data_IF_027897411972
#
_entry.id   IF_027897411972
#
_cell.length_a   1.000
_cell.length_b   1.000
_cell.length_c   1.000
_cell.angle_alpha   90.00
_cell.angle_beta   90.00
_cell.angle_gamma   90.00
#
_symmetry.space_group_name_H-M   'P 1'
#
loop_
_entity.id
_entity.type
_entity.pdbx_description
1 polymer ?
#
# COMPACT_ATOMS: atom_id res chain seq x y z
N UNK A 1 -4.63 16.05 7.34
CA UNK A 1 -4.30 16.11 5.67
C UNK A 1 -2.80 14.76 6.13
N UNK A 2 -2.27 14.97 6.83
CA UNK A 2 -1.17 14.08 6.92
C UNK A 2 -1.14 12.58 7.49
N UNK A 3 -2.49 12.00 7.96
CA UNK A 3 -3.37 10.97 8.46
C UNK A 3 -3.55 10.36 6.56
N UNK A 4 -4.16 11.08 6.18
CA UNK A 4 -4.74 10.22 4.39
C UNK A 4 -3.60 10.12 3.41
N UNK A 5 -2.30 11.36 3.66
CA UNK A 5 -1.28 10.39 3.14
C UNK A 5 -0.26 9.12 3.54
N UNK A 6 -0.57 9.21 4.91
CA UNK A 6 0.11 7.98 5.71
C UNK A 6 -0.78 6.84 5.10
N UNK A 7 -2.41 6.86 5.62
CA UNK A 7 -3.21 6.07 4.91
C UNK A 7 -3.15 5.50 3.01
N UNK A 8 -2.67 6.50 2.24
CA UNK A 8 -2.55 6.25 0.79
C UNK A 8 -0.86 4.83 1.19
N UNK A 9 -0.13 5.36 1.86
CA UNK A 9 0.71 4.75 1.58
C UNK A 9 0.59 3.13 2.34
N UNK A 10 -0.22 2.92 3.46
CA UNK A 10 -0.52 1.36 3.62
C UNK A 10 -0.83 0.79 3.10
N UNK A 11 -1.92 1.31 2.32
CA UNK A 11 -3.14 0.74 1.41
C UNK A 11 -1.92 0.40 0.32
N UNK A 12 -0.85 1.10 -0.21
CA UNK A 12 0.38 1.05 -1.76
C UNK A 12 0.97 0.03 -1.16
N UNK A 13 1.40 0.09 0.36
CA UNK A 13 2.07 -1.52 0.76
C UNK A 13 1.42 -2.80 0.92
N UNK A 14 0.30 -2.57 0.90
CA UNK A 14 -0.65 -3.87 1.24
C UNK A 14 -0.83 -4.42 0.12
N UNK A 15 -1.27 -3.31 -1.30
CA UNK A 15 -1.06 -3.66 -2.57
C UNK A 15 -0.19 -4.38 -2.84
N UNK A 16 1.25 -3.98 -2.85
CA UNK A 16 2.97 -4.41 -3.15
C UNK A 16 2.72 -6.00 -2.77
N UNK A 17 2.40 -5.84 -1.27
CA UNK A 17 2.75 -7.01 -0.64
C UNK A 17 1.36 -8.40 -0.96
N UNK A 18 -0.01 -8.12 -1.82
CA UNK A 18 -0.59 -8.85 -2.37
C UNK A 18 -0.20 -9.01 -3.70
N UNK A 19 0.22 -8.51 -4.44
CA UNK A 19 1.22 -8.29 -5.82
C UNK A 19 1.73 -9.29 -5.70
N UNK A 20 3.31 -9.47 -5.12
CA UNK A 20 4.55 -10.23 -4.51
C UNK A 20 3.53 -11.64 -4.22
N UNK A 21 3.11 -11.54 -3.67
CA UNK A 21 2.03 -13.10 -3.13
C UNK A 21 1.14 -13.61 -4.21
N UNK A 22 0.76 -12.95 -5.08
CA UNK A 22 -0.23 -13.86 -6.38
C UNK A 22 0.99 -13.69 -7.49
N UNK A 23 1.54 -12.89 -8.08
CA UNK A 23 2.38 -13.07 -8.99
C UNK A 23 3.66 -14.01 -9.05
N UNK A 24 4.76 -13.78 -7.90
CA UNK A 24 5.53 -14.62 -7.66
C UNK A 24 5.54 -15.47 -6.86
N UNK A 25 4.74 -16.01 -5.68
CA UNK A 25 4.79 -17.02 -4.96
C UNK A 25 3.17 -17.75 -5.96
N UNK A 26 2.52 -17.09 -6.56
CA UNK A 26 1.54 -17.94 -7.31
C UNK A 26 0.15 -18.09 -6.09
N UNK A 27 -0.29 -17.50 -4.83
CA UNK A 27 -0.85 -18.01 -3.97
C UNK A 27 -2.68 -17.66 -4.58
N UNK A 28 -3.48 -18.42 -3.96
CA UNK A 28 -4.54 -17.77 -3.80
C UNK A 28 -5.71 -17.04 -3.17
N UNK A 29 -6.44 -16.61 -3.29
CA UNK A 29 -7.21 -15.98 -2.83
C UNK A 29 -7.24 -16.16 -1.62
N UNK A 30 -8.03 -17.60 -1.57
CA UNK A 30 -8.03 -18.02 -0.09
C UNK A 30 -6.65 -18.14 0.51
N UNK A 31 -5.85 -18.35 0.07
CA UNK A 31 -4.31 -18.65 0.79
C UNK A 31 -4.05 -16.80 1.21
N UNK A 32 -3.95 -16.40 0.35
CA UNK A 32 -3.91 -15.07 1.15
C UNK A 32 -4.42 -14.50 2.00
N UNK A 33 -5.39 -14.38 1.79
CA UNK A 33 -6.63 -14.30 3.10
C UNK A 33 -6.25 -14.78 4.43
N UNK A 34 -5.80 -16.07 4.36
CA UNK A 34 -5.25 -17.18 5.46
C UNK A 34 -3.73 -15.90 6.04
N UNK A 35 -3.25 -16.00 4.74
CA UNK A 35 -1.74 -15.03 5.31
C UNK A 35 -2.27 -13.55 6.08
N UNK A 36 -3.13 -13.17 5.48
CA UNK A 36 -3.54 -11.35 6.01
C UNK A 36 -4.02 -11.50 7.18
N UNK A 37 -5.08 -12.79 7.83
CA UNK A 37 -5.21 -12.88 9.03
C UNK A 37 -4.47 -13.26 9.86
N UNK A 38 -3.22 -14.03 9.37
CA UNK A 38 -2.09 -14.19 10.54
C UNK A 38 -1.17 -12.84 10.98
N UNK A 39 -0.98 -12.36 9.82
CA UNK A 39 -0.75 -10.93 9.89
C UNK A 39 -1.46 -10.17 10.75
N UNK A 40 -2.69 -10.16 10.55
CA UNK A 40 -3.71 -9.10 11.48
C UNK A 40 -3.39 -9.72 13.26
N UNK A 41 -2.93 -10.90 13.36
CA UNK A 41 -2.51 -11.23 15.25
C UNK A 41 -0.96 -10.98 15.79
N UNK A 42 -0.33 -10.23 14.97
CA UNK A 42 1.33 -9.65 14.88
C UNK A 42 1.39 -8.15 14.95
N UNK A 43 2.40 -7.94 14.64
CA UNK A 43 2.87 -6.01 15.01
C UNK A 43 2.10 -5.51 13.65
N UNK A 44 1.41 -5.98 12.59
CA UNK A 44 0.53 -5.27 11.68
C UNK A 44 -0.83 -5.33 11.86
N UNK A 45 -1.24 -5.82 13.21
CA UNK A 45 -2.82 -5.57 13.49
C UNK A 45 -3.07 -4.25 13.72
N UNK A 46 -4.36 -4.00 12.17
CA UNK A 46 -4.86 -2.79 11.72
C UNK A 46 -6.04 -3.04 10.92
N UNK A 47 -6.81 -2.10 11.09
CA UNK A 47 -7.94 -2.15 10.24
C UNK A 47 -8.16 -2.56 8.81
N UNK A 48 -7.08 -1.74 8.08
CA UNK A 48 -6.41 -2.19 6.40
C UNK A 48 -5.81 -3.74 6.51
N UNK A 49 -5.86 -4.52 7.25
CA UNK A 49 -5.19 -5.53 6.72
C UNK A 49 -6.20 -6.04 7.41
N UNK A 50 -7.25 -6.33 8.64
CA UNK A 50 -8.55 -7.02 8.84
C UNK A 50 -9.43 -6.77 7.61
N UNK A 51 -9.90 -5.80 6.87
CA UNK A 51 -10.15 -5.53 5.61
C UNK A 51 -10.38 -6.08 4.26
N UNK A 52 -8.70 -6.25 4.83
CA UNK A 52 -7.70 -6.78 2.80
C UNK A 52 -8.10 -8.40 3.17
N UNK A 53 -8.15 -9.01 4.46
CA UNK A 53 -7.85 -10.19 4.67
C UNK A 53 -10.10 -10.80 4.16
N UNK A 54 -11.02 -9.47 4.42
CA UNK A 54 -11.92 -9.47 4.05
C UNK A 54 -12.56 -9.33 2.74
N UNK A 55 -11.91 -8.58 2.60
CA UNK A 55 -11.96 -8.34 0.68
C UNK A 55 -11.46 -9.34 -0.03
N UNK A 56 -10.64 -10.57 0.48
CA UNK A 56 -9.94 -11.45 -0.36
C UNK A 56 -10.98 -12.78 -0.30
N UNK A 57 -11.96 -12.78 0.67
CA UNK A 57 -12.76 -13.95 0.89
C UNK A 57 -14.04 -13.64 0.59
N UNK A 58 -14.27 -12.07 -0.39
CA UNK A 58 -15.68 -11.81 -0.66
C UNK A 58 -15.86 -12.28 -1.90
N UNK A 59 -16.37 -13.19 -2.12
CA UNK A 59 -17.22 -13.61 -3.30
C UNK A 59 -18.88 -13.11 -4.28
N UNK A 60 -18.75 -12.35 -5.08
CA UNK A 60 -19.59 -12.10 -6.05
C UNK A 60 -20.83 -12.98 -6.74
N UNK A 61 -22.14 -12.77 -6.93
CA UNK A 61 -23.27 -13.85 -7.03
C UNK A 61 -23.13 -14.97 -7.73
N UNK A 62 -21.53 -15.33 -8.67
CA UNK A 62 -21.48 -16.05 -9.65
C UNK A 62 -20.48 -17.20 -8.93
N UNK A 63 -20.35 -16.92 -7.58
CA UNK A 63 -19.43 -17.53 -6.93
C UNK A 63 -17.66 -17.05 -6.88
N UNK A 64 -17.44 -16.80 -7.69
CA UNK A 64 -15.79 -16.33 -8.10
C UNK A 64 -15.66 -14.85 -6.95
N UNK A 65 -14.67 -14.90 -6.53
CA UNK A 65 -13.51 -13.59 -6.09
C UNK A 65 -14.16 -12.38 -6.47
N UNK A 66 -15.00 -11.14 -5.71
CA UNK A 66 -15.48 -10.10 -6.58
C UNK A 66 -13.78 -9.28 -6.82
N UNK A 67 -12.65 -9.38 -5.86
CA UNK A 67 -11.50 -8.60 -6.20
C UNK A 67 -10.85 -8.25 -7.54
N UNK A 68 -11.10 -9.91 -8.15
CA UNK A 68 -10.36 -10.02 -9.48
C UNK A 68 -11.08 -9.45 -10.46
N UNK A 69 -12.21 -8.81 -10.41
CA UNK A 69 -13.40 -8.49 -11.28
C UNK A 69 -13.28 -6.80 -10.98
N UNK A 70 -12.37 -6.04 -10.24
CA UNK A 70 -12.72 -4.96 -10.05
C UNK A 70 -11.93 -3.97 -11.51
N UNK A 71 -12.07 -3.31 -11.59
CA UNK A 71 -11.48 -2.18 -12.64
C UNK A 71 -9.97 -1.72 -11.57
N UNK A 72 -9.09 -1.75 -12.21
CA UNK A 72 -7.77 -1.46 -11.82
C UNK A 72 -7.22 -0.07 -11.65
N UNK A 73 -7.99 0.87 -11.49
CA UNK A 73 -7.98 2.14 -11.49
C UNK A 73 -8.57 2.78 -10.27
N UNK A 74 -7.23 3.33 -9.78
CA UNK A 74 -7.43 3.64 -8.34
C UNK A 74 -8.84 5.30 -7.86
N UNK A 75 -9.15 5.60 -7.49
CA UNK A 75 -9.48 6.73 -7.19
C UNK A 75 -8.54 7.70 -6.36
N UNK A 76 -8.89 8.84 -6.50
CA UNK A 76 -8.55 9.30 -5.16
C UNK A 76 -9.29 11.07 -4.68
N UNK A 77 -9.40 11.52 -3.93
CA UNK A 77 -10.35 13.04 -3.44
C UNK A 77 -9.41 14.31 -3.15
N UNK A 78 -7.91 13.81 -3.32
CA UNK A 78 -7.15 14.98 -3.40
C UNK A 78 -6.27 15.12 -2.27
N UNK A 79 -6.38 14.50 -0.96
CA UNK A 79 -6.07 14.50 0.13
C UNK A 79 -4.47 14.04 0.41
N UNK A 80 -4.28 13.06 -0.57
CA UNK A 80 -3.54 12.05 -0.66
C UNK A 80 -2.29 13.12 -0.98
N UNK A 81 -2.88 13.63 -2.05
CA UNK A 81 -1.88 14.57 -3.34
C UNK A 81 -1.57 16.01 -2.46
N UNK A 82 -2.16 16.55 -1.46
CA UNK A 82 -1.95 17.54 -0.72
C UNK A 82 -1.53 17.71 0.21
N UNK A 83 -0.84 16.04 0.78
CA UNK A 83 0.33 15.70 1.72
C UNK A 83 1.53 15.58 1.03
N UNK A 84 1.96 15.15 -0.38
CA UNK A 84 2.72 14.89 -0.76
C UNK A 84 3.12 16.34 -1.53
N UNK A 85 1.97 16.92 -1.55
CA UNK A 85 2.61 18.66 -2.20
C UNK A 85 3.52 19.59 -1.53
N UNK A 86 2.98 19.00 -0.16
CA UNK A 86 3.15 20.04 1.56
C UNK A 86 4.81 19.27 1.82
N UNK A 87 4.55 18.26 0.98
CA UNK A 87 6.21 17.48 2.02
C UNK A 87 6.86 18.34 0.32
N UNK A 88 6.74 18.45 -0.73
CA UNK A 88 7.60 19.50 -1.66
C UNK A 88 7.91 20.90 -0.68
N UNK A 89 6.51 21.71 -0.37
CA UNK A 89 6.87 22.86 -0.12
C UNK A 89 7.20 23.16 0.68
N UNK A 90 7.50 22.07 2.45
CA UNK A 90 8.92 22.61 3.28
C UNK A 90 9.53 21.83 3.46
N UNK A 91 10.24 20.50 1.90
CA UNK A 91 11.31 20.42 1.55
C UNK A 91 11.52 18.84 2.56
N UNK A 92 10.72 18.24 3.08
CA UNK A 92 10.85 16.57 3.61
C UNK A 92 10.61 15.71 3.09
N UNK A 93 11.20 14.74 2.63
CA UNK A 93 11.34 13.69 2.11
C UNK A 93 10.33 12.95 2.52
N UNK A 94 8.93 13.12 1.99
CA UNK A 94 7.72 12.02 2.09
C UNK A 94 7.62 11.06 0.99
N UNK A 95 8.55 10.57 0.69
CA UNK A 95 8.59 9.84 -0.48
C UNK A 95 7.65 8.44 -0.33
N UNK A 96 7.43 8.12 0.24
CA UNK A 96 6.61 6.93 -0.32
C UNK A 96 5.47 7.27 -0.09
N UNK A 97 4.53 8.27 0.60
CA UNK A 97 3.65 9.07 0.61
C UNK A 97 3.70 9.89 -1.14
N UNK A 98 4.56 10.55 -1.38
CA UNK A 98 4.43 10.36 -2.70
C UNK A 98 4.21 9.66 -3.90
N UNK A 99 5.33 8.61 -3.69
CA UNK A 99 5.21 6.88 -4.71
C UNK A 99 3.60 6.47 -4.30
N UNK A 100 3.05 6.62 -3.12
CA UNK A 100 1.26 6.02 -3.24
C UNK A 100 0.59 6.71 -4.35
N UNK A 101 0.73 8.14 -4.40
CA UNK A 101 -0.10 9.06 -4.78
C UNK A 101 -0.07 8.86 -6.25
N UNK A 102 1.80 8.63 -7.27
CA UNK A 102 1.78 8.36 -7.99
C UNK A 102 1.37 7.07 -8.98
N UNK A 103 1.53 5.91 -7.81
CA UNK A 103 0.74 4.39 -8.46
C UNK A 103 -0.64 4.74 -8.73
N UNK A 104 -1.27 5.36 -7.79
CA UNK A 104 -2.53 5.45 -7.97
C UNK A 104 -3.01 6.34 -9.49
N UNK A 105 -2.05 7.30 -9.94
CA UNK A 105 -2.16 7.97 -11.09
C UNK A 105 -1.48 6.83 -11.97
N UNK A 106 -0.98 6.40 -12.17
CA UNK A 106 -0.74 5.48 -13.17
C UNK A 106 -1.37 4.18 -12.91
N UNK A 107 -2.28 4.10 -12.12
CA UNK A 107 -3.32 2.92 -12.54
C UNK A 107 -4.60 3.56 -13.14
N UNK A 108 -4.61 4.76 -13.31
CA UNK A 108 -5.63 5.88 -14.03
C UNK A 108 -5.16 5.76 -15.61
N UNK A 109 -4.14 5.90 -15.94
CA UNK A 109 -3.82 5.21 -17.20
C UNK A 109 -3.71 4.11 -17.59
N UNK A 110 -5.22 3.34 -17.35
CA UNK A 110 -5.29 2.49 -17.71
C UNK A 110 -5.08 1.47 -19.41
N UNK A 111 -5.88 2.25 -20.08
CA UNK A 111 -5.64 2.25 -21.76
C UNK A 111 -4.31 2.50 -22.09
N UNK A 112 -3.18 3.41 -21.57
CA UNK A 112 -2.10 3.54 -21.99
C UNK A 112 -1.28 2.02 -21.23
N UNK A 113 -1.31 1.62 -20.72
CA UNK A 113 -0.83 0.61 -19.61
C UNK A 113 -1.35 -0.55 -20.28
N UNK A 114 -2.45 -1.11 -21.10
CA UNK A 114 -2.60 -2.06 -21.87
C UNK A 114 -2.30 -1.93 -23.11
N UNK A 115 -2.51 -0.45 -24.00
CA UNK A 115 -1.37 -0.97 -24.97
C UNK A 115 0.20 -1.00 -24.91
N UNK A 116 0.79 -0.17 -23.77
CA UNK A 116 2.00 -0.71 -23.70
C UNK A 116 2.48 -2.15 -23.27
N UNK A 117 1.80 -3.03 -22.21
CA UNK A 117 2.12 -4.04 -22.34
C UNK A 117 2.10 -5.03 -23.61
N UNK A 118 1.66 -4.65 -24.84
CA UNK A 118 1.48 -5.40 -26.33
C UNK A 118 3.05 -5.13 -26.76
N UNK A 119 3.44 -4.23 -26.50
CA UNK A 119 5.22 -3.26 -27.04
C UNK A 119 6.16 -3.60 -25.78
N UNK A 120 5.95 -4.01 -24.73
CA UNK A 120 7.20 -4.06 -23.82
C UNK A 120 6.80 -5.48 -22.91
N UNK A 121 8.12 -5.89 -22.94
CA UNK A 121 7.90 -7.09 -22.33
C UNK A 121 9.51 -6.94 -21.14
N UNK A 122 8.47 -7.72 -20.21
CA UNK A 122 9.10 -7.44 -18.59
C UNK A 122 9.95 -8.97 -19.22
N UNK A 123 10.59 -9.33 -18.24
CA UNK A 123 11.61 -10.81 -17.83
C UNK A 123 10.77 -11.65 -17.44
N UNK A 124 11.23 -12.87 -18.29
CA UNK A 124 10.12 -13.82 -17.92
C UNK A 124 10.63 -14.53 -16.89
N UNK A 125 9.67 -14.38 -15.77
CA UNK A 125 10.05 -15.15 -14.31
C UNK A 125 9.92 -16.19 -14.64
N UNK A 126 10.68 -17.35 -13.95
CA UNK A 126 10.38 -18.72 -13.64
C UNK A 126 9.81 -18.71 -12.11
N UNK A 127 9.12 -20.00 -12.35
CA UNK A 127 8.15 -20.11 -11.13
C UNK A 127 9.09 -20.49 -9.83
N UNK A 128 8.62 -19.47 -8.52
CA UNK A 128 9.31 -20.09 -7.67
C UNK A 128 9.53 -20.82 -6.75
N UNK A 129 10.75 -21.42 -6.55
CA UNK A 129 11.09 -22.96 -6.29
C UNK A 129 11.52 -23.12 -4.93
N UNK A 130 11.85 -21.86 -4.44
CA UNK A 130 12.30 -21.56 -2.52
C UNK A 130 11.34 -21.69 -1.45
N UNK A 131 11.24 -21.53 -0.23
CA UNK A 131 10.17 -21.59 0.72
C UNK A 131 9.34 -20.48 0.08
N UNK A 132 8.08 -20.87 0.55
CA UNK A 132 7.31 -20.04 -0.17
C UNK A 132 6.59 -19.21 1.69
N UNK A 133 7.01 -20.13 2.71
CA UNK A 133 6.24 -19.84 3.89
C UNK A 133 7.24 -18.54 4.56
N UNK A 134 8.57 -19.08 4.43
CA UNK A 134 10.02 -17.95 4.46
C UNK A 134 9.56 -16.61 3.47
N UNK A 135 9.24 -16.83 2.59
CA UNK A 135 9.32 -15.29 1.87
C UNK A 135 8.18 -14.47 1.76
N UNK A 136 6.93 -15.10 1.75
CA UNK A 136 5.64 -14.49 3.00
C UNK A 136 6.28 -13.89 4.28
N UNK A 137 6.62 -14.36 4.85
CA UNK A 137 7.04 -13.99 6.33
C UNK A 137 8.11 -12.73 6.27
N UNK A 138 9.04 -12.72 5.47
CA UNK A 138 9.89 -11.79 4.22
C UNK A 138 9.25 -10.78 4.15
N UNK A 139 8.46 -11.26 3.03
CA UNK A 139 7.07 -9.51 2.46
C UNK A 139 6.39 -9.13 3.43
N UNK A 140 6.36 -9.90 4.82
CA UNK A 140 5.95 -9.55 6.14
C UNK A 140 6.73 -8.21 6.99
N UNK A 141 7.65 -8.49 7.16
CA UNK A 141 8.26 -8.17 7.54
C UNK A 141 9.07 -6.73 6.59
N UNK A 142 9.22 -6.71 5.46
CA UNK A 142 9.55 -5.98 4.54
C UNK A 142 7.87 -4.83 4.77
N UNK A 143 7.04 -5.35 4.76
CA UNK A 143 5.59 -4.90 4.97
C UNK A 143 5.93 -3.79 6.02
N UNK A 144 6.09 -4.38 7.18
CA UNK A 144 5.94 -3.53 8.82
C UNK A 144 7.48 -2.40 8.76
N UNK A 145 8.30 -3.15 7.88
CA UNK A 145 9.57 -1.63 7.95
C UNK A 145 9.29 -0.96 7.00
N UNK A 146 8.54 -0.72 6.07
CA UNK A 146 8.21 0.14 4.84
C UNK A 146 6.84 0.69 5.90
N UNK A 147 6.09 0.45 6.61
CA UNK A 147 5.13 1.37 7.20
C UNK A 147 5.88 2.02 8.39
N UNK A 148 6.45 1.57 8.98
CA UNK A 148 7.06 2.56 9.81
C UNK A 148 8.16 3.68 9.22
N UNK A 149 9.08 3.77 7.83
CA UNK A 149 9.37 4.55 6.97
C UNK A 149 8.36 5.35 7.04
N UNK A 150 6.91 4.65 6.23
CA UNK A 150 6.13 5.88 5.79
C UNK A 150 5.27 6.63 7.37
N UNK A 151 5.31 5.96 7.95
CA UNK A 151 4.92 7.07 9.31
C UNK A 151 6.07 7.87 10.05
N UNK A 152 7.64 7.22 9.72
CA UNK A 152 8.49 8.42 9.90
C UNK A 152 8.20 9.69 9.34
N UNK A 153 8.41 9.49 7.99
CA UNK A 153 7.97 10.22 6.80
C UNK A 153 6.73 11.40 7.34
N UNK A 154 6.05 11.18 7.42
CA UNK A 154 4.25 11.86 7.97
C UNK A 154 4.67 12.71 9.16
N UNK A 155 5.21 12.12 10.56
CA UNK A 155 5.88 12.83 11.83
C UNK A 155 6.77 13.65 11.65
N UNK A 156 7.52 13.27 10.32
CA UNK A 156 8.96 14.46 10.20
C UNK A 156 8.18 15.89 9.44
N UNK A 157 7.00 15.52 8.41
CA UNK A 157 6.45 16.36 7.69
C UNK A 157 5.79 17.47 8.53
N UNK A 158 5.10 16.69 9.94
CA UNK A 158 4.22 17.43 10.99
C UNK A 158 5.06 18.08 11.79
N UNK A 159 6.22 17.93 12.00
CA UNK A 159 7.12 18.33 12.88
C UNK A 159 8.15 19.81 11.76
N UNK A 160 8.06 19.42 10.74
CA UNK A 160 8.77 20.55 10.13
C UNK A 160 7.65 21.71 9.80
N UNK A 161 6.20 21.59 9.57
CA UNK A 161 5.37 22.39 9.35
C UNK A 161 4.80 22.66 10.44
N UNK A 162 5.03 22.35 11.76
CA UNK A 162 4.91 22.42 13.01
C UNK A 162 5.50 23.99 13.56
N UNK A 163 7.44 23.71 13.07
CA UNK A 163 8.13 24.52 13.14
C UNK A 163 8.03 25.74 12.11
N UNK A 164 7.58 25.49 11.21
CA UNK A 164 7.28 26.78 9.96
C UNK A 164 6.07 28.00 10.53
N UNK A 165 5.04 27.27 10.83
CA UNK A 165 3.64 27.30 11.33
C UNK A 165 3.24 28.07 12.88
N UNK A 166 4.81 27.95 13.71
CA UNK A 166 5.08 27.87 15.19
C UNK A 166 3.55 27.30 16.11
N UNK A 167 3.17 26.34 15.24
CA UNK A 167 2.34 25.40 16.50
C UNK A 167 3.52 24.46 16.74
N UNK A 168 2.28 24.33 18.31
CA UNK A 168 2.76 23.63 19.15
C UNK A 168 1.91 21.95 19.64
N UNK A 169 2.57 21.03 18.48
CA UNK A 169 1.81 19.74 18.36
C UNK A 169 2.18 18.85 19.20
N UNK A 170 1.49 18.46 19.60
CA UNK A 170 1.46 16.53 20.55
C UNK A 170 1.77 15.59 20.25
N UNK A 171 2.66 15.38 19.66
CA UNK A 171 2.69 13.91 19.02
C UNK A 171 2.22 12.73 19.49
N UNK A 172 2.52 12.22 20.95
CA UNK A 172 2.14 11.12 21.52
C UNK A 172 0.08 11.97 21.72
N UNK A 173 0.10 12.84 21.99
CA UNK A 173 -1.62 12.79 21.24
C UNK A 173 -2.52 12.89 19.66
N UNK A 174 -1.08 12.98 18.94
CA UNK A 174 -1.85 12.61 17.46
C UNK A 174 -1.92 11.20 17.19
N UNK A 175 -0.63 10.61 18.01
CA UNK A 175 -0.47 9.14 17.77
C UNK A 175 -1.97 8.29 18.36
N UNK A 176 -2.54 9.01 19.66
CA UNK A 176 -3.80 8.45 20.94
C UNK A 176 -4.56 8.14 19.99
#
# INVERSE_FOLDING_TARGET
>A
MVHNGIEYGDMQLICESYHLMKDLLGLGQDEMAHVFNDWNKTELDSFLIEITRDIMKFKDTDGKYLLEKIRDTAGQKGTGKWTAIASLEYGVPATLIGEAVFSRCLSALQAERVHASTQLRGPVVPKFTGDKEEFVNSIRQALYASKIVSYAQGFMLMRETAKELGWKLNFGGIAL
#
